data_IF_373543236805
#
_entry.id   IF_373543236805
#
_cell.length_a   1.000
_cell.length_b   1.000
_cell.length_c   1.000
_cell.angle_alpha   90.00
_cell.angle_beta   90.00
_cell.angle_gamma   90.00
#
_symmetry.space_group_name_H-M   'P 1'
#
loop_
_entity.id
_entity.type
_entity.pdbx_description
1 polymer ?
#
# COMPACT_ATOMS: atom_id res chain seq x y z
N UNK A 1 6.29 -29.03 -10.96
CA UNK A 1 5.75 -28.10 -10.33
C UNK A 1 5.49 -27.88 -10.38
N UNK A 2 6.26 -28.22 -10.64
CA UNK A 2 5.34 -27.80 -9.96
C UNK A 2 5.42 -27.12 -10.01
N UNK A 3 5.56 -27.70 -10.05
CA UNK A 3 5.05 -26.79 -10.13
C UNK A 3 4.64 -26.80 -9.90
N UNK A 4 4.82 -27.21 -10.22
CA UNK A 4 4.76 -27.01 -9.64
C UNK A 4 4.18 -26.46 -9.87
N UNK A 5 4.07 -26.58 -10.42
CA UNK A 5 3.73 -26.20 -10.07
C UNK A 5 3.27 -26.22 -10.19
N UNK A 6 3.26 -25.71 -10.47
CA UNK A 6 3.00 -25.89 -10.75
C UNK A 6 2.84 -25.42 -10.59
N UNK A 7 3.26 -26.34 -11.09
CA UNK A 7 3.36 -25.71 -11.03
C UNK A 7 3.19 -26.20 -11.20
N UNK A 8 3.03 -26.62 -11.99
CA UNK A 8 2.59 -27.00 -12.25
C UNK A 8 1.89 -26.64 -12.21
N UNK A 9 1.68 -26.71 -12.29
CA UNK A 9 1.00 -25.79 -12.27
C UNK A 9 0.65 -26.22 -12.26
N UNK A 10 0.62 -26.42 -13.13
CA UNK A 10 0.37 -25.65 -13.32
C UNK A 10 0.04 -26.45 -13.93
N UNK A 11 0.23 -26.39 -14.92
CA UNK A 11 0.45 -26.69 -15.23
C UNK A 11 0.06 -26.60 -15.75
N UNK A 12 -0.05 -27.08 -16.64
CA UNK A 12 -0.18 -27.11 -17.11
C UNK A 12 -0.43 -26.46 -18.20
N UNK A 13 -0.66 -26.14 -18.15
CA UNK A 13 -1.04 -25.82 -19.51
C UNK A 13 -0.67 -24.28 -19.53
N UNK A 14 -0.47 -23.93 -19.36
CA UNK A 14 -0.87 -23.14 -20.43
C UNK A 14 -0.29 -22.06 -19.81
N UNK A 15 -0.26 -22.05 -19.71
CA UNK A 15 0.56 -21.06 -20.36
C UNK A 15 1.20 -20.09 -20.66
N UNK A 16 1.65 -19.08 -19.52
CA UNK A 16 2.48 -18.16 -20.10
C UNK A 16 3.78 -18.41 -19.39
N UNK A 17 4.82 -18.50 -20.00
CA UNK A 17 6.32 -18.81 -19.63
C UNK A 17 6.41 -18.21 -18.14
N UNK A 18 7.00 -18.60 -17.32
CA UNK A 18 7.51 -18.05 -15.43
C UNK A 18 8.40 -16.92 -16.26
N UNK A 19 9.41 -16.52 -17.45
CA UNK A 19 10.20 -15.76 -16.88
C UNK A 19 9.92 -14.04 -17.68
N UNK A 20 8.68 -14.89 -18.80
CA UNK A 20 8.08 -13.54 -19.22
C UNK A 20 7.07 -12.93 -18.57
N UNK A 21 6.36 -13.86 -17.89
CA UNK A 21 5.62 -13.38 -16.93
C UNK A 21 6.00 -12.50 -16.15
N UNK A 22 7.35 -12.51 -15.34
CA UNK A 22 8.18 -12.05 -14.00
C UNK A 22 8.63 -10.80 -14.78
N UNK A 23 8.24 -10.74 -16.30
CA UNK A 23 9.21 -9.13 -17.06
C UNK A 23 7.98 -8.23 -16.79
N UNK A 24 6.60 -8.80 -17.00
CA UNK A 24 5.54 -7.67 -17.44
C UNK A 24 5.67 -6.71 -16.26
N UNK A 25 5.23 -5.58 -16.73
CA UNK A 25 5.36 -4.38 -15.73
C UNK A 25 4.27 -4.66 -14.93
N UNK A 26 2.82 -5.34 -15.05
CA UNK A 26 2.41 -5.42 -14.06
C UNK A 26 2.84 -6.86 -12.63
N UNK A 27 3.46 -7.24 -13.35
CA UNK A 27 4.04 -8.37 -12.06
C UNK A 27 4.99 -7.30 -11.25
N UNK A 28 5.94 -6.86 -12.21
CA UNK A 28 7.04 -5.56 -11.56
C UNK A 28 6.40 -4.95 -10.25
N UNK A 29 5.66 -4.10 -10.66
CA UNK A 29 4.65 -3.10 -9.69
C UNK A 29 4.19 -4.29 -8.61
N UNK A 30 3.63 -5.52 -8.96
CA UNK A 30 3.21 -6.62 -7.83
C UNK A 30 4.09 -6.77 -6.67
N UNK A 31 5.24 -6.72 -7.09
CA UNK A 31 6.48 -7.66 -6.65
C UNK A 31 6.87 -6.15 -5.55
N UNK A 32 7.20 -5.21 -6.49
CA UNK A 32 7.44 -3.53 -5.01
C UNK A 32 6.09 -3.49 -4.38
N UNK A 33 5.44 -3.50 -4.33
CA UNK A 33 4.33 -3.75 -3.80
C UNK A 33 4.53 -4.22 -2.57
N UNK A 34 4.50 -5.65 -2.73
CA UNK A 34 4.68 -6.77 -1.70
C UNK A 34 5.96 -6.58 -1.20
N UNK A 35 6.95 -6.22 -1.50
CA UNK A 35 8.45 -5.97 -0.95
C UNK A 35 8.40 -4.78 -0.20
N UNK A 36 7.92 -3.48 -0.69
CA UNK A 36 8.20 -2.51 0.13
C UNK A 36 6.85 -2.16 1.41
N UNK A 37 5.56 -2.79 1.06
CA UNK A 37 4.80 -2.83 2.15
C UNK A 37 5.28 -2.91 3.78
N UNK A 38 5.72 -4.37 3.48
CA UNK A 38 6.41 -4.12 5.19
C UNK A 38 7.34 -3.85 5.70
N UNK A 39 8.53 -3.23 4.63
CA UNK A 39 9.41 -2.36 5.23
C UNK A 39 8.90 -1.26 5.63
N UNK A 40 7.90 -0.48 5.01
CA UNK A 40 7.64 0.77 5.27
C UNK A 40 6.55 0.59 6.67
N UNK A 41 6.22 -0.54 6.70
CA UNK A 41 5.43 -0.65 7.77
C UNK A 41 6.34 -0.52 9.21
N UNK A 42 7.25 -1.22 9.15
CA UNK A 42 8.60 -1.20 9.97
C UNK A 42 9.03 0.14 10.25
N UNK A 43 9.57 0.83 9.26
CA UNK A 43 9.70 1.90 9.30
C UNK A 43 8.65 3.03 10.40
N UNK A 44 7.38 3.17 9.70
CA UNK A 44 6.04 3.43 10.58
C UNK A 44 6.54 3.18 11.86
N UNK A 45 6.08 2.56 12.16
CA UNK A 45 6.14 2.08 13.66
C UNK A 45 7.38 2.31 14.65
N UNK A 46 8.78 2.21 13.67
CA UNK A 46 10.10 3.12 14.58
C UNK A 46 9.82 4.62 14.47
N UNK A 47 9.15 5.51 13.50
CA UNK A 47 8.90 6.71 13.35
C UNK A 47 10.11 6.88 12.49
N UNK A 48 10.59 6.12 11.91
CA UNK A 48 11.59 6.56 10.79
C UNK A 48 11.42 6.99 9.87
N UNK A 49 12.42 8.32 9.25
CA UNK A 49 11.73 8.90 7.73
C UNK A 49 11.65 7.84 6.63
N UNK A 50 11.01 8.03 5.74
CA UNK A 50 11.44 7.29 4.54
C UNK A 50 11.54 8.39 3.53
N UNK A 51 12.47 7.89 2.87
CA UNK A 51 12.49 8.98 1.61
C UNK A 51 11.32 8.90 0.29
N UNK A 52 11.42 10.53 -0.05
CA UNK A 52 10.50 10.52 -1.00
C UNK A 52 10.33 9.96 -2.09
N UNK A 53 11.43 9.33 -2.97
CA UNK A 53 11.24 8.65 -3.84
C UNK A 53 10.76 7.37 -3.60
N UNK A 54 10.92 6.52 -2.23
CA UNK A 54 10.76 5.51 -1.57
C UNK A 54 8.51 5.42 -1.70
N UNK A 55 8.74 6.66 -1.49
CA UNK A 55 6.70 6.81 -1.09
C UNK A 55 6.18 6.75 -2.32
N UNK A 56 7.46 7.83 -3.56
CA UNK A 56 6.43 7.59 -5.08
C UNK A 56 6.35 6.15 -5.53
N UNK A 57 7.69 5.36 -5.02
CA UNK A 57 7.68 4.01 -5.96
C UNK A 57 6.67 3.23 -5.67
N UNK A 58 6.24 3.37 -4.15
CA UNK A 58 5.27 2.37 -3.38
C UNK A 58 3.85 3.03 -3.85
N UNK A 59 3.30 4.38 -3.53
CA UNK A 59 2.38 4.63 -4.33
C UNK A 59 2.23 4.21 -5.75
N UNK A 60 3.11 4.31 -6.93
CA UNK A 60 2.97 4.09 -8.22
C UNK A 60 3.34 2.74 -8.31
N UNK A 61 3.48 1.87 -7.23
CA UNK A 61 3.27 0.01 -7.83
C UNK A 61 1.93 -0.36 -7.63
N UNK A 62 0.77 0.56 -6.89
CA UNK A 62 0.01 -0.05 -7.01
C UNK A 62 -1.24 1.23 -6.52
N UNK A 63 -1.52 1.99 -7.58
CA UNK A 63 -2.05 3.40 -7.19
C UNK A 63 -3.54 3.22 -7.31
N UNK A 64 -4.41 2.24 -6.84
CA UNK A 64 -5.61 1.88 -7.21
C UNK A 64 -6.18 1.43 -6.63
N UNK A 65 -5.03 1.17 -5.10
CA UNK A 65 -5.47 0.40 -4.14
C UNK A 65 -5.93 1.03 -2.93
N UNK A 66 -6.47 1.14 -2.24
CA UNK A 66 -6.69 1.74 -0.75
C UNK A 66 -5.50 1.98 -0.17
N UNK A 67 -5.30 0.42 -0.01
CA UNK A 67 -4.46 0.43 1.22
C UNK A 67 -2.91 0.92 1.00
N UNK A 68 -2.18 1.05 -0.24
CA UNK A 68 -1.42 2.07 -0.41
C UNK A 68 -1.52 3.19 0.31
N UNK A 69 -2.90 3.99 0.09
CA UNK A 69 -2.98 5.48 0.78
C UNK A 69 -3.14 5.85 1.70
N UNK A 70 -3.54 4.34 2.73
CA UNK A 70 -3.55 4.02 4.23
C UNK A 70 -2.24 4.29 4.67
N UNK A 71 -1.43 3.26 4.21
CA UNK A 71 -0.33 3.31 4.77
C UNK A 71 0.70 4.65 4.36
N UNK A 72 0.49 5.48 3.36
CA UNK A 72 1.10 6.50 3.55
C UNK A 72 0.35 7.30 4.40
N UNK A 73 -0.80 7.76 4.55
CA UNK A 73 -1.13 8.63 5.70
C UNK A 73 -0.79 7.95 6.92
N UNK A 74 -0.13 6.58 7.58
CA UNK A 74 -0.01 6.77 8.71
C UNK A 74 1.54 7.11 9.14
N UNK A 75 2.15 7.19 7.51
CA UNK A 75 3.51 7.56 7.67
C UNK A 75 3.57 9.02 7.72
N UNK A 76 2.49 9.71 7.48
CA UNK A 76 2.78 11.28 7.85
C UNK A 76 2.36 11.42 9.30
N UNK A 77 1.09 10.42 9.49
CA UNK A 77 0.92 10.81 11.03
C UNK A 77 2.18 10.11 12.20
N UNK A 78 2.78 9.13 11.73
CA UNK A 78 4.02 9.29 12.41
C UNK A 78 5.12 10.19 13.06
N UNK A 79 4.89 11.34 11.12
CA UNK A 79 6.20 12.15 11.00
C UNK A 79 5.66 13.21 12.29
N UNK A 80 4.13 12.76 12.44
CA UNK A 80 3.86 14.46 13.09
C UNK A 80 3.06 15.73 11.85
N UNK A 81 2.82 14.86 10.93
CA UNK A 81 2.16 16.06 9.92
C UNK A 81 1.19 15.59 9.70
N UNK A 82 -0.09 15.78 10.38
CA UNK A 82 -1.39 15.39 10.47
C UNK A 82 -2.44 16.15 9.14
N UNK A 83 -2.17 16.62 8.58
CA UNK A 83 -2.42 17.91 7.79
C UNK A 83 -2.27 16.59 6.28
N UNK A 84 -0.96 16.49 6.43
CA UNK A 84 -0.60 15.29 4.80
C UNK A 84 -1.03 14.24 5.27
N UNK A 85 -1.16 13.54 6.29
CA UNK A 85 -1.92 12.03 6.90
C UNK A 85 -3.34 11.87 6.28
N UNK A 86 -4.20 13.51 6.80
CA UNK A 86 -5.50 13.10 5.72
C UNK A 86 -5.58 13.24 4.83
N UNK A 87 -5.14 14.31 3.93
CA UNK A 87 -4.88 14.14 2.69
C UNK A 87 -4.49 12.99 1.77
N UNK A 88 -3.88 11.94 2.49
CA UNK A 88 -3.42 10.76 1.58
C UNK A 88 -4.70 9.57 2.33
N UNK A 89 -5.42 9.92 3.28
CA UNK A 89 -6.59 8.88 4.11
C UNK A 89 -7.27 8.94 3.42
N UNK A 90 -8.04 10.36 3.02
CA UNK A 90 -9.12 10.98 2.21
C UNK A 90 -8.53 10.32 0.46
N UNK A 91 -7.92 10.23 0.29
CA UNK A 91 -7.41 9.29 -1.08
C UNK A 91 -7.88 8.11 -1.33
N UNK A 92 -7.51 6.96 -0.34
CA UNK A 92 -7.81 6.30 0.29
C UNK A 92 -9.14 5.45 0.37
N UNK A 93 -9.98 6.92 0.82
CA UNK A 93 -11.06 6.80 1.01
C UNK A 93 -12.08 7.12 -0.72
N UNK A 94 -11.68 7.53 -1.18
CA UNK A 94 -11.67 7.57 -2.68
C UNK A 94 -11.53 6.34 -3.32
N UNK A 95 -10.86 5.12 -3.45
CA UNK A 95 -10.58 4.20 -3.65
C UNK A 95 -11.55 2.83 -3.51
N UNK A 96 -12.08 1.99 -3.82
CA UNK A 96 -13.34 1.02 -3.70
C UNK A 96 -12.37 0.19 -2.92
N UNK A 97 -13.07 0.07 -1.53
CA UNK A 97 -12.58 -0.64 -0.27
C UNK A 97 -13.37 -1.63 -0.20
N UNK A 98 -13.26 -3.09 0.14
CA UNK A 98 -13.99 -3.92 0.24
C UNK A 98 -14.86 -4.15 1.26
N UNK A 99 -13.96 -4.12 2.40
CA UNK A 99 -14.90 -4.23 3.86
C UNK A 99 -15.17 -2.74 4.32
N UNK A 100 -16.55 -3.22 4.93
CA UNK A 100 -16.90 -1.33 5.54
C UNK A 100 -15.82 -1.13 6.93
N UNK A 101 -15.66 -2.44 6.93
CA UNK A 101 -14.55 -2.23 8.52
C UNK A 101 -14.05 -1.77 8.54
N UNK A 102 -13.18 -1.95 7.66
CA UNK A 102 -10.94 -0.79 6.60
C UNK A 102 -12.46 0.10 6.53
N UNK A 103 -13.09 0.35 5.95
CA UNK A 103 -13.41 1.97 5.32
C UNK A 103 -13.11 3.29 6.97
N UNK A 104 -14.32 1.51 7.61
CA UNK A 104 -14.75 3.18 8.88
C UNK A 104 -13.47 3.59 9.83
N UNK A 105 -12.11 2.09 9.75
CA UNK A 105 -10.92 2.34 10.57
C UNK A 105 -10.41 3.76 9.96
N UNK A 106 -10.34 3.72 8.55
CA UNK A 106 -9.83 5.10 7.65
C UNK A 106 -10.60 6.02 8.03
N UNK A 107 -11.89 6.40 8.45
CA UNK A 107 -12.41 7.39 8.53
C UNK A 107 -12.42 7.84 10.35
N UNK A 108 -12.37 7.07 10.75
CA UNK A 108 -11.95 7.23 12.33
C UNK A 108 -10.27 7.76 12.36
N UNK A 109 -9.40 7.03 11.65
CA UNK A 109 -8.35 7.63 11.55
C UNK A 109 -8.42 9.40 11.26
N UNK A 110 -9.20 9.36 10.61
CA UNK A 110 -9.27 11.09 9.53
C UNK A 110 -10.08 12.03 11.09
N UNK A 111 -10.96 11.67 11.53
CA UNK A 111 -11.32 12.16 12.47
C UNK A 111 -10.94 12.48 13.62
N UNK A 112 -9.75 10.99 14.30
CA UNK A 112 -9.10 11.69 15.35
C UNK A 112 -8.07 12.84 15.03
N UNK A 113 -7.35 13.03 14.09
CA UNK A 113 -6.68 13.58 13.49
C UNK A 113 -6.91 14.80 13.40
N UNK A 114 -8.43 15.31 12.64
CA UNK A 114 -9.32 16.32 12.57
C UNK A 114 -9.58 17.34 13.90
N UNK A 115 -9.77 16.19 14.57
CA UNK A 115 -9.98 16.56 16.02
C UNK A 115 -8.76 17.60 16.63
N UNK A 116 -7.58 16.33 16.90
CA UNK A 116 -6.58 16.88 17.26
C UNK A 116 -5.98 18.13 16.91
N UNK A 117 -6.18 18.46 15.51
CA UNK A 117 -5.74 19.36 14.87
C UNK A 117 -6.56 20.47 15.45
N UNK A 118 -7.97 20.52 15.27
CA UNK A 118 -8.25 21.93 16.05
C UNK A 118 -8.32 22.12 17.33
N UNK A 119 -8.14 21.24 18.16
CA UNK A 119 -7.41 21.79 19.49
C UNK A 119 -5.93 22.38 20.19
N UNK A 120 -5.47 21.91 18.78
CA UNK A 120 -4.36 22.70 18.54
C UNK A 120 -3.84 23.84 18.59
#
# INVERSE_FOLDING_TARGET
DTINLQHEIYSSNLTIPADEFTETPEFQHLLTYKKLTPLLLKKIRKKEKIEEHVLKTYEASNPSLYYVYEVMGDYYEAMQQPQQAIVYWQKALKKPIPKLQEKERIQQKIQKQSKDGKES
#
